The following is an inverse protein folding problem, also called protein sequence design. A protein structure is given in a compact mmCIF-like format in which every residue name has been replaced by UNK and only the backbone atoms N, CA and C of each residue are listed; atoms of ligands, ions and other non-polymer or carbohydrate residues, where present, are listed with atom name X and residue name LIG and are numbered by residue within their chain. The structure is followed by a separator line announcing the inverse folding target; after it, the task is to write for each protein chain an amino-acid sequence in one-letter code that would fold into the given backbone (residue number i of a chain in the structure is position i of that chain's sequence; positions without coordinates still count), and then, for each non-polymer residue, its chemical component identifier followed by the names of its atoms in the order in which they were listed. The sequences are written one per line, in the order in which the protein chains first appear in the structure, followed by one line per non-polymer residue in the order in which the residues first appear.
data_IF_796661336057
#
_entry.id   IF_796661336057
#
_cell.length_a   1.000
_cell.length_b   1.000
_cell.length_c   1.000
_cell.angle_alpha   90.00
_cell.angle_beta   90.00
_cell.angle_gamma   90.00
#
_symmetry.space_group_name_H-M   'P 1'
#
loop_
_entity.id
_entity.type
_entity.pdbx_description
1 polymer ?
#
# COMPACT_ATOMS: atom_id res chain seq x y z
N UNK A 1 -52.29 -19.12 -55.12
CA UNK A 1 -52.83 -19.91 -55.34
C UNK A 1 -51.74 -21.62 -55.10
N UNK A 2 -52.25 -22.06 -54.45
CA UNK A 2 -51.40 -24.04 -53.60
C UNK A 2 -50.97 -24.35 -53.21
N UNK A 3 -51.21 -23.55 -52.05
CA UNK A 3 -50.33 -24.46 -50.83
C UNK A 3 -49.80 -25.68 -50.83
N UNK A 4 -49.34 -26.35 -50.68
CA UNK A 4 -48.55 -27.82 -50.39
C UNK A 4 -48.44 -27.72 -49.51
N UNK A 5 -48.70 -28.57 -48.37
CA UNK A 5 -48.96 -29.34 -46.58
C UNK A 5 -48.25 -30.52 -46.69
N UNK A 6 -46.85 -30.53 -45.85
CA UNK A 6 -46.50 -31.77 -45.94
C UNK A 6 -46.52 -32.34 -44.24
N UNK A 7 -47.45 -33.25 -44.44
CA UNK A 7 -47.37 -33.74 -43.29
C UNK A 7 -46.43 -34.45 -42.87
N UNK A 8 -45.35 -34.83 -42.07
CA UNK A 8 -44.42 -35.91 -41.33
C UNK A 8 -45.32 -36.46 -39.92
N UNK A 9 -45.43 -37.55 -40.71
CA UNK A 9 -45.56 -38.84 -39.68
C UNK A 9 -45.10 -38.74 -38.64
N UNK A 10 -44.96 -38.53 -37.17
CA UNK A 10 -43.84 -38.96 -36.43
C UNK A 10 -44.16 -40.44 -35.63
N UNK A 11 -43.52 -41.54 -35.84
CA UNK A 11 -43.62 -43.06 -35.51
C UNK A 11 -42.92 -42.86 -34.11
N UNK A 12 -43.44 -42.90 -32.81
CA UNK A 12 -43.35 -43.54 -31.45
C UNK A 12 -42.73 -45.12 -31.43
N UNK A 13 -41.78 -44.99 -31.21
CA UNK A 13 -41.28 -46.37 -30.65
C UNK A 13 -40.78 -46.41 -29.52
N UNK A 14 -41.54 -47.67 -28.56
CA UNK A 14 -40.96 -47.66 -27.17
C UNK A 14 -40.02 -48.17 -26.84
N UNK A 15 -38.85 -47.25 -26.35
CA UNK A 15 -37.29 -47.50 -25.28
C UNK A 15 -37.82 -48.38 -23.88
N UNK A 16 -37.05 -49.52 -23.69
CA UNK A 16 -37.42 -50.58 -22.88
C UNK A 16 -36.29 -50.00 -22.01
N UNK A 17 -36.39 -49.94 -21.02
CA UNK A 17 -35.40 -49.28 -19.83
C UNK A 17 -34.98 -50.67 -19.85
N UNK A 18 -33.38 -50.92 -20.21
CA UNK A 18 -32.55 -52.51 -19.48
C UNK A 18 -32.00 -51.39 -18.19
N UNK A 19 -31.71 -51.49 -17.09
CA UNK A 19 -30.94 -51.61 -16.79
C UNK A 19 -30.14 -52.22 -16.15
N UNK A 20 -28.53 -51.48 -16.79
CA UNK A 20 -27.39 -52.38 -16.58
C UNK A 20 -26.56 -51.83 -15.06
N UNK A 21 -26.51 -52.93 -14.65
CA UNK A 21 -25.79 -52.53 -13.54
C UNK A 21 -24.18 -52.33 -13.90
N UNK A 22 -23.82 -50.96 -12.91
CA UNK A 22 -22.71 -50.71 -13.19
C UNK A 22 -22.14 -51.54 -12.55
N UNK A 23 -20.73 -52.15 -12.22
CA UNK A 23 -19.78 -52.69 -11.15
C UNK A 23 -19.16 -51.66 -10.48
N UNK A 24 -19.43 -51.70 -9.11
CA UNK A 24 -19.11 -50.97 -7.89
C UNK A 24 -17.48 -51.04 -7.87
N UNK A 25 -17.05 -49.68 -8.56
CA UNK A 25 -15.18 -49.75 -7.68
C UNK A 25 -15.32 -49.17 -6.43
N UNK A 26 -14.70 -50.43 -5.96
CA UNK A 26 -14.46 -50.45 -4.99
C UNK A 26 -12.98 -49.33 -4.23
N UNK A 27 -13.78 -48.22 -3.30
CA UNK A 27 -12.83 -47.05 -3.16
C UNK A 27 -11.42 -47.72 -2.46
N UNK A 28 -10.31 -47.18 -2.87
CA UNK A 28 -8.89 -47.91 -2.49
C UNK A 28 -8.81 -47.15 -1.10
N UNK A 29 -8.73 -48.08 -0.26
CA UNK A 29 -8.74 -48.16 1.17
C UNK A 29 -7.47 -47.29 1.64
N UNK A 30 -7.51 -46.25 2.60
CA UNK A 30 -6.29 -45.31 2.85
C UNK A 30 -5.35 -46.13 3.17
N UNK A 31 -4.32 -45.42 3.24
CA UNK A 31 -3.18 -46.29 3.48
C UNK A 31 -3.01 -45.80 5.12
N UNK A 32 -2.66 -47.38 5.68
CA UNK A 32 -3.15 -46.99 7.29
C UNK A 32 -1.51 -46.01 7.67
N UNK A 33 -2.03 -45.18 8.93
CA UNK A 33 -1.37 -44.33 9.06
C UNK A 33 0.28 -44.95 9.98
N UNK A 34 1.40 -44.59 9.17
CA UNK A 34 2.55 -44.96 9.78
C UNK A 34 2.83 -44.34 11.37
N UNK A 35 2.95 -45.26 11.92
CA UNK A 35 3.22 -44.53 13.62
C UNK A 35 4.94 -44.55 13.03
N UNK A 36 5.22 -43.08 13.30
CA UNK A 36 6.72 -42.78 13.68
C UNK A 36 7.27 -42.68 14.65
N UNK A 37 8.55 -43.24 15.13
CA UNK A 37 8.87 -43.88 16.29
C UNK A 37 9.15 -42.51 16.80
N UNK A 38 8.77 -42.33 18.34
CA UNK A 38 9.43 -40.68 19.06
C UNK A 38 10.88 -40.42 18.92
N UNK A 39 11.16 -39.31 18.57
CA UNK A 39 11.94 -38.68 18.57
C UNK A 39 12.94 -39.18 19.32
N UNK A 40 14.33 -39.63 18.86
CA UNK A 40 15.32 -39.65 19.98
C UNK A 40 15.74 -38.77 20.65
N UNK A 41 16.05 -39.09 21.96
CA UNK A 41 16.41 -37.77 22.80
C UNK A 41 17.65 -37.15 22.55
N UNK A 42 17.91 -35.91 22.63
CA UNK A 42 18.88 -34.90 22.14
C UNK A 42 19.87 -35.33 22.89
N UNK A 43 21.18 -35.49 22.40
CA UNK A 43 22.67 -35.53 22.87
C UNK A 43 22.43 -34.53 24.47
N UNK A 44 23.48 -34.92 25.57
CA UNK A 44 23.67 -34.08 26.43
C UNK A 44 24.21 -32.61 26.11
N UNK A 45 24.11 -31.61 26.52
CA UNK A 45 24.49 -30.66 26.03
C UNK A 45 26.56 -30.52 26.96
N UNK A 46 27.71 -30.02 26.27
CA UNK A 46 28.84 -30.29 26.96
C UNK A 46 28.88 -29.47 28.17
N UNK A 47 29.56 -29.50 29.08
CA UNK A 47 29.63 -29.45 30.15
C UNK A 47 30.56 -28.33 30.32
N UNK A 48 29.67 -26.99 30.96
CA UNK A 48 30.54 -25.89 30.81
C UNK A 48 31.58 -26.23 31.87
N UNK A 49 32.44 -26.18 31.09
CA UNK A 49 34.38 -25.90 31.99
C UNK A 49 34.14 -24.35 32.75
N UNK A 50 34.94 -24.67 34.08
CA UNK A 50 34.69 -23.22 35.15
C UNK A 50 36.07 -22.41 34.47
N UNK A 51 35.49 -21.23 34.46
CA UNK A 51 36.24 -20.13 34.11
C UNK A 51 37.47 -20.17 35.08
N UNK A 52 38.84 -20.18 34.53
CA UNK A 52 40.20 -20.00 34.75
C UNK A 52 40.25 -17.87 35.34
N UNK A 53 40.39 -18.15 36.44
CA UNK A 53 40.58 -16.56 36.88
C UNK A 53 41.59 -15.84 35.86
N UNK A 54 41.84 -14.55 35.79
CA UNK A 54 42.43 -13.41 35.33
C UNK A 54 43.62 -13.05 35.83
N UNK A 55 44.94 -13.07 36.15
CA UNK A 55 45.95 -13.14 36.91
C UNK A 55 46.41 -11.99 36.27
N UNK A 56 46.48 -10.63 37.78
CA UNK A 56 46.79 -9.41 37.86
C UNK A 56 48.41 -9.11 37.73
N UNK A 57 48.80 -8.53 36.88
CA UNK A 57 50.18 -7.84 36.59
C UNK A 57 49.91 -6.51 36.49
N UNK A 58 50.64 -5.65 37.88
CA UNK A 58 50.82 -4.47 38.08
C UNK A 58 51.96 -4.31 38.21
N UNK A 59 52.86 -2.92 37.55
CA UNK A 59 52.66 -1.84 37.19
C UNK A 59 54.38 -1.68 36.63
N UNK A 60 54.43 -0.65 35.53
CA UNK A 60 55.84 -0.02 35.31
C UNK A 60 55.64 1.53 35.10
N UNK A 61 55.84 2.28 35.68
CA UNK A 61 56.08 3.84 35.57
C UNK A 61 56.71 4.47 34.47
N UNK A 62 56.00 5.56 33.80
CA UNK A 62 56.96 6.80 33.53
C UNK A 62 56.06 7.60 32.90
N UNK A 63 55.79 8.67 33.69
CA UNK A 63 55.28 9.94 33.76
C UNK A 63 56.56 10.81 33.27
N UNK A 64 56.85 12.48 32.92
CA UNK A 64 55.87 13.28 32.64
C UNK A 64 56.26 13.86 31.35
N UNK A 65 55.25 14.78 30.66
CA UNK A 65 55.49 16.33 30.75
C UNK A 65 54.57 17.15 29.91
N UNK A 66 53.49 17.68 30.51
CA UNK A 66 52.66 18.77 30.20
C UNK A 66 53.77 20.10 29.65
N UNK A 67 53.78 21.18 29.27
CA UNK A 67 52.22 22.06 29.47
C UNK A 67 51.66 22.82 29.00
N UNK A 68 50.81 23.70 29.11
CA UNK A 68 50.70 25.30 29.49
C UNK A 68 49.47 25.39 28.19
N UNK A 69 48.16 25.69 28.84
CA UNK A 69 47.24 26.81 28.09
C UNK A 69 47.73 28.19 28.20
N UNK A 70 46.98 28.78 27.11
CA UNK A 70 46.14 29.83 27.86
C UNK A 70 45.45 30.02 26.91
N UNK A 71 44.06 30.70 27.41
CA UNK A 71 43.39 31.48 27.15
C UNK A 71 43.68 33.08 27.61
N UNK A 72 43.37 34.18 27.14
CA UNK A 72 42.60 35.12 27.91
C UNK A 72 41.38 35.89 26.91
N UNK A 73 40.47 36.08 27.58
CA UNK A 73 40.01 37.13 27.42
C UNK A 73 39.29 38.12 26.97
N UNK A 74 37.85 38.16 27.63
CA UNK A 74 36.82 39.09 27.30
C UNK A 74 37.76 40.81 27.56
N UNK A 75 37.17 41.88 26.97
CA UNK A 75 36.66 42.97 27.60
C UNK A 75 35.08 43.40 27.04
N UNK A 76 33.97 43.72 28.00
CA UNK A 76 33.35 45.30 28.87
C UNK A 76 33.72 45.75 28.12
N UNK A 77 32.17 46.35 28.02
CA UNK A 77 31.54 47.67 28.10
C UNK A 77 31.76 49.10 27.27
N UNK A 78 30.56 49.29 26.13
CA UNK A 78 29.99 50.68 25.96
C UNK A 78 28.56 51.03 26.07
N UNK A 79 28.59 51.93 27.14
CA UNK A 79 27.20 52.15 27.28
C UNK A 79 26.97 53.77 26.49
N UNK A 80 26.22 53.70 25.86
CA UNK A 80 25.31 55.48 26.04
C UNK A 80 24.12 55.42 24.97
N UNK A 81 22.85 55.94 25.37
CA UNK A 81 22.04 56.77 25.67
C UNK A 81 21.06 57.09 23.99
N UNK A 82 19.66 56.85 24.80
CA UNK A 82 18.96 57.57 24.04
C UNK A 82 19.10 58.93 23.72
N UNK A 83 18.47 59.81 23.07
CA UNK A 83 17.02 60.46 23.40
C UNK A 83 15.78 60.22 22.56
N UNK A 84 14.27 60.49 22.91
CA UNK A 84 12.92 60.87 22.83
C UNK A 84 13.30 62.33 22.71
N UNK A 85 12.42 62.93 21.78
CA UNK A 85 11.53 64.00 22.32
C UNK A 85 9.77 63.92 22.41
N UNK A 86 9.41 64.23 23.69
CA UNK A 86 8.24 64.50 23.69
C UNK A 86 7.57 65.29 22.80
N UNK A 87 5.75 65.32 22.49
CA UNK A 87 4.76 66.10 22.75
C UNK A 87 4.91 66.98 21.64
N UNK A 88 3.43 67.17 21.15
CA UNK A 88 2.56 68.09 21.61
C UNK A 88 1.28 68.07 20.99
N UNK A 89 -0.02 68.43 21.98
CA UNK A 89 -1.51 67.86 21.76
C UNK A 89 -1.97 69.41 20.96
N UNK A 90 -2.97 68.28 20.60
CA UNK A 90 -4.49 69.43 20.57
C UNK A 90 -5.17 69.20 19.95
N UNK A 91 -6.42 68.36 20.03
CA UNK A 91 -7.68 68.94 20.19
C UNK A 91 -8.75 68.66 19.39
N UNK A 92 -9.67 68.45 19.74
CA UNK A 92 -11.16 68.14 19.51
C UNK A 92 -11.68 68.28 18.24
N UNK A 93 -12.34 67.12 17.75
CA UNK A 93 -14.05 67.23 17.82
C UNK A 93 -14.71 65.68 17.24
N UNK A 94 -15.89 65.59 18.06
CA UNK A 94 -16.63 64.39 17.91
C UNK A 94 -17.35 64.58 17.32
N UNK A 95 -18.45 64.25 16.06
CA UNK A 95 -19.66 63.97 16.18
C UNK A 95 -19.52 62.08 15.61
N UNK A 96 -20.59 61.73 16.79
CA UNK A 96 -21.49 60.76 16.93
C UNK A 96 -21.57 59.20 15.69
N UNK A 97 -21.54 58.57 16.34
CA UNK A 97 -22.54 57.23 15.59
C UNK A 97 -22.95 56.88 14.72
N UNK A 98 -22.13 55.62 14.28
CA UNK A 98 -22.62 54.29 13.50
C UNK A 98 -22.02 53.20 13.99
N UNK A 99 -22.91 52.67 15.19
CA UNK A 99 -22.47 51.10 15.16
C UNK A 99 -23.18 50.58 13.89
N UNK A 100 -22.14 49.69 13.61
CA UNK A 100 -21.94 48.97 11.82
C UNK A 100 -21.26 48.04 12.74
N UNK A 101 -21.62 46.99 13.95
CA UNK A 101 -20.96 45.57 14.46
C UNK A 101 -20.56 44.62 12.97
N UNK A 102 -19.43 44.47 12.27
CA UNK A 102 -19.10 43.71 11.12
C UNK A 102 -18.10 42.78 12.27
N UNK A 103 -19.54 41.75 12.30
CA UNK A 103 -19.32 40.74 13.19
C UNK A 103 -18.24 39.97 11.79
N UNK A 104 -17.42 39.96 11.65
CA UNK A 104 -16.11 39.40 10.59
C UNK A 104 -16.33 37.65 11.28
N UNK A 105 -17.63 37.21 11.01
CA UNK A 105 -17.40 35.63 11.78
C UNK A 105 -17.30 35.35 10.27
N UNK A 106 -15.94 35.00 10.02
CA UNK A 106 -15.89 33.58 8.81
C UNK A 106 -16.64 32.63 9.29
N UNK A 107 -17.85 32.60 8.23
CA UNK A 107 -18.55 31.48 8.37
C UNK A 107 -17.76 30.32 7.22
N UNK A 108 -17.05 29.73 8.70
CA UNK A 108 -16.35 28.45 7.75
C UNK A 108 -17.79 27.69 7.27
N UNK A 109 -17.96 27.59 6.10
CA UNK A 109 -18.36 26.27 5.55
C UNK A 109 -18.10 25.31 5.93
N UNK A 110 -17.88 24.36 6.78
CA UNK A 110 -18.02 22.69 6.65
C UNK A 110 -18.46 22.04 5.45
N UNK A 111 -18.85 22.07 4.54
CA UNK A 111 -19.39 21.51 3.52
C UNK A 111 -18.64 19.69 3.93
N UNK A 112 -19.71 19.02 4.59
CA UNK A 112 -19.56 17.78 4.85
C UNK A 112 -19.51 16.96 3.34
N UNK A 113 -18.38 16.61 2.84
CA UNK A 113 -18.77 15.46 1.72
C UNK A 113 -18.49 14.32 1.98
N UNK A 114 -20.17 13.88 1.87
CA UNK A 114 -20.50 12.57 2.07
C UNK A 114 -20.88 11.85 0.79
N UNK A 115 -19.32 11.68 0.36
CA UNK A 115 -18.83 10.95 -1.07
C UNK A 115 -17.70 9.85 -0.85
N UNK A 116 -17.90 9.23 -1.41
CA UNK A 116 -16.70 7.94 -1.68
C UNK A 116 -16.35 8.05 -3.13
N UNK A 117 -14.55 7.95 -2.44
CA UNK A 117 -13.83 8.21 -4.19
C UNK A 117 -13.16 6.56 -4.39
N UNK A 118 -13.10 5.73 -5.30
CA UNK A 118 -12.91 5.02 -6.07
C UNK A 118 -11.91 4.93 -7.06
N UNK A 119 -10.78 4.69 -7.15
CA UNK A 119 -9.57 4.53 -7.96
C UNK A 119 -9.58 3.03 -8.54
N UNK A 120 -9.85 3.07 -9.85
CA UNK A 120 -9.79 1.67 -10.53
C UNK A 120 -9.42 1.74 -11.86
N UNK A 121 -9.34 0.39 -12.29
CA UNK A 121 -8.83 -0.06 -14.19
C UNK A 121 -9.58 -0.37 -14.74
N UNK A 122 -9.59 -0.48 -16.03
CA UNK A 122 -10.20 -1.59 -17.00
C UNK A 122 -9.53 -2.07 -17.71
N UNK A 123 -9.24 -3.22 -18.14
CA UNK A 123 -8.88 -4.18 -18.86
C UNK A 123 -9.91 -4.61 -19.72
N UNK A 124 -9.29 -5.26 -21.11
CA UNK A 124 -10.28 -5.81 -22.15
C UNK A 124 -9.52 -7.59 -21.81
N UNK A 125 -10.26 -8.46 -22.95
CA UNK A 125 -10.17 -9.93 -22.50
C UNK A 125 -8.50 -10.15 -23.18
N UNK A 126 -7.53 -9.37 -23.06
CA UNK A 126 -5.97 -9.54 -23.50
C UNK A 126 -5.33 -8.91 -22.43
N UNK A 127 -6.06 -8.51 -21.34
CA UNK A 127 -5.27 -7.18 -20.74
C UNK A 127 -4.91 -6.37 -20.71
N UNK A 128 -5.25 -5.61 -21.83
CA UNK A 128 -4.97 -4.49 -22.28
C UNK A 128 -5.74 -3.47 -21.38
N UNK A 129 -5.06 -1.66 -21.45
CA UNK A 129 -6.21 -1.16 -20.43
C UNK A 129 -7.17 -0.45 -21.37
N UNK A 130 -8.44 -0.08 -20.93
CA UNK A 130 -9.37 0.33 -21.64
C UNK A 130 -8.99 2.28 -21.10
N UNK A 131 -8.74 2.97 -21.94
CA UNK A 131 -8.56 4.14 -22.02
C UNK A 131 -9.64 5.49 -22.05
N UNK A 132 -10.67 4.99 -23.12
CA UNK A 132 -11.55 5.72 -23.64
C UNK A 132 -13.15 5.71 -23.19
N UNK A 133 -13.28 4.48 -22.10
CA UNK A 133 -14.79 4.79 -21.54
C UNK A 133 -15.07 6.39 -20.94
N UNK A 134 -16.16 6.04 -20.44
CA UNK A 134 -16.92 7.47 -20.26
C UNK A 134 -17.98 6.72 -18.98
N UNK A 135 -18.27 7.97 -17.87
CA UNK A 135 -19.53 7.53 -16.86
C UNK A 135 -20.34 6.72 -17.48
N UNK A 136 -21.09 6.83 -18.27
CA UNK A 136 -22.53 6.12 -18.89
C UNK A 136 -21.99 4.52 -19.11
N UNK A 137 -20.77 4.10 -19.01
CA UNK A 137 -20.23 2.48 -19.02
C UNK A 137 -20.52 1.94 -17.85
N UNK A 138 -20.70 2.59 -17.09
CA UNK A 138 -20.58 1.91 -15.49
C UNK A 138 -21.77 2.35 -14.65
N UNK A 139 -21.39 1.16 -13.82
CA UNK A 139 -22.49 1.18 -12.88
C UNK A 139 -21.81 0.79 -11.66
N UNK A 140 -22.30 1.74 -10.26
CA UNK A 140 -21.76 1.27 -9.10
C UNK A 140 -22.88 1.07 -7.76
N UNK A 141 -22.43 -0.04 -7.00
CA UNK A 141 -23.41 -1.03 -6.42
C UNK A 141 -22.31 -0.51 -4.60
N UNK A 142 -23.02 -0.17 -4.33
CA UNK A 142 -22.46 0.13 -2.55
C UNK A 142 -23.80 -0.93 -1.51
N UNK A 143 -22.99 -2.02 -1.03
CA UNK A 143 -23.45 -2.41 0.20
C UNK A 143 -24.94 -3.45 -0.68
N UNK A 144 -24.63 -3.65 -2.05
CA UNK A 144 -25.70 -3.88 -2.53
C UNK A 144 -26.45 -3.25 -2.91
N UNK A 145 -26.38 -2.23 -2.65
CA UNK A 145 -27.59 -1.01 -3.42
C UNK A 145 -26.92 -0.24 -4.79
N UNK A 146 -27.64 0.06 -5.68
CA UNK A 146 -27.13 1.27 -6.78
C UNK A 146 -26.48 1.82 -6.15
N UNK A 147 -25.89 2.76 -6.39
CA UNK A 147 -25.48 4.13 -6.12
C UNK A 147 -25.27 4.93 -7.66
N UNK A 148 -25.43 6.35 -7.33
CA UNK A 148 -25.03 7.42 -8.28
C UNK A 148 -23.96 7.73 -8.70
N UNK A 149 -23.43 7.98 -9.64
CA UNK A 149 -21.95 8.49 -9.97
C UNK A 149 -22.44 10.09 -10.31
N UNK A 150 -21.57 10.33 -9.08
CA UNK A 150 -21.73 11.97 -9.03
C UNK A 150 -20.33 12.98 -9.76
N UNK A 151 -19.28 11.98 -9.55
CA UNK A 151 -18.46 12.25 -10.42
C UNK A 151 -17.52 11.42 -11.13
N UNK A 152 -16.78 11.78 -12.54
CA UNK A 152 -16.22 10.48 -13.68
C UNK A 152 -15.19 11.22 -13.64
N UNK A 153 -13.65 11.11 -13.66
CA UNK A 153 -12.44 11.47 -14.17
C UNK A 153 -11.45 10.40 -14.97
N UNK A 154 -10.46 10.89 -15.45
CA UNK A 154 -9.33 9.80 -15.71
C UNK A 154 -8.38 10.36 -14.88
N UNK A 155 -7.92 9.83 -14.56
CA UNK A 155 -6.76 9.77 -12.64
C UNK A 155 -5.68 10.54 -13.18
N UNK A 156 -5.53 10.18 -14.85
CA UNK A 156 -3.80 10.30 -15.43
C UNK A 156 -3.06 11.88 -14.70
N UNK A 157 -3.93 12.99 -14.36
CA UNK A 157 -3.65 14.31 -14.00
C UNK A 157 -3.38 14.61 -12.19
N UNK A 158 -4.37 13.71 -11.58
CA UNK A 158 -3.76 14.04 -10.44
C UNK A 158 -2.41 13.50 -9.07
N UNK A 159 -1.77 14.45 -8.82
CA UNK A 159 -0.52 14.02 -7.98
C UNK A 159 -0.71 12.28 -7.70
N UNK A 160 0.60 11.92 -7.77
CA UNK A 160 0.73 9.99 -6.69
C UNK A 160 1.73 10.50 -5.99
N UNK A 161 1.15 9.58 -4.78
CA UNK A 161 1.91 9.22 -3.38
C UNK A 161 2.20 7.83 -3.78
N UNK A 162 3.62 7.61 -3.89
CA UNK A 162 3.87 6.42 -3.68
C UNK A 162 4.98 5.82 -2.87
N UNK A 163 4.28 4.81 -1.62
CA UNK A 163 5.26 3.54 -1.28
C UNK A 163 5.70 2.47 -1.98
N UNK A 164 7.22 2.62 -1.61
CA UNK A 164 8.15 1.71 -1.99
C UNK A 164 8.25 0.80 -0.53
N UNK A 165 7.63 -0.56 -0.78
CA UNK A 165 8.09 -1.19 0.55
C UNK A 165 9.10 -2.35 -0.08
N UNK A 166 10.35 -2.60 0.40
CA UNK A 166 10.96 -3.80 -0.03
C UNK A 166 11.13 -4.47 1.00
N UNK A 167 11.32 -5.67 1.13
CA UNK A 167 11.49 -7.21 1.84
C UNK A 167 13.21 -7.34 1.86
N UNK A 168 13.52 -6.81 3.09
CA UNK A 168 15.08 -7.17 3.44
C UNK A 168 15.48 -8.16 4.26
N UNK A 169 14.23 -9.08 4.23
CA UNK A 169 14.37 -10.02 4.77
C UNK A 169 15.80 -11.15 4.27
N UNK A 170 15.85 -12.10 5.22
CA UNK A 170 17.15 -13.28 4.96
C UNK A 170 16.68 -13.51 3.40
N UNK A 171 15.88 -14.28 3.13
CA UNK A 171 15.33 -15.11 2.31
C UNK A 171 15.47 -14.28 0.73
N UNK A 172 15.48 -13.02 0.31
CA UNK A 172 15.50 -12.24 -0.68
C UNK A 172 16.94 -11.93 -0.97
N UNK A 173 18.23 -12.25 -0.36
CA UNK A 173 19.61 -12.18 -0.37
C UNK A 173 20.07 -12.18 -1.33
N UNK A 174 20.22 -13.17 -2.51
CA UNK A 174 20.69 -13.45 -3.67
C UNK A 174 20.14 -12.71 -4.62
N UNK A 175 18.90 -12.10 -4.71
CA UNK A 175 18.31 -11.05 -5.78
C UNK A 175 18.22 -9.78 -5.75
N UNK A 176 18.61 -9.30 -4.18
CA UNK A 176 18.23 -8.19 -3.82
C UNK A 176 19.04 -6.71 -4.52
N UNK A 177 20.12 -7.21 -4.47
CA UNK A 177 20.67 -5.81 -5.58
C UNK A 177 19.90 -5.84 -6.76
N UNK A 178 19.29 -6.95 -8.02
CA UNK A 178 18.26 -6.45 -9.04
C UNK A 178 17.39 -6.20 -8.27
N UNK A 179 16.22 -6.69 -7.55
CA UNK A 179 15.43 -6.04 -6.74
C UNK A 179 15.53 -4.33 -6.76
N UNK A 180 16.46 -4.00 -6.13
CA UNK A 180 17.08 -2.55 -5.53
C UNK A 180 17.27 -1.60 -7.21
N UNK A 181 17.83 -2.44 -8.29
CA UNK A 181 18.21 -2.00 -9.26
C UNK A 181 16.92 -1.41 -10.17
N UNK A 182 15.87 -2.62 -10.53
CA UNK A 182 14.66 -2.50 -10.72
C UNK A 182 13.71 -1.60 -10.32
N UNK A 183 13.45 -1.30 -9.16
CA UNK A 183 12.67 -0.60 -8.20
C UNK A 183 13.21 1.05 -8.01
N UNK A 184 14.58 1.31 -8.54
CA UNK A 184 15.14 2.60 -8.73
C UNK A 184 14.58 3.03 -9.90
N UNK A 185 14.68 2.13 -10.98
CA UNK A 185 14.36 2.03 -12.38
C UNK A 185 13.05 2.76 -12.47
N UNK A 186 11.81 2.00 -11.58
CA UNK A 186 10.77 2.62 -11.35
C UNK A 186 10.45 3.45 -10.72
N UNK A 187 10.80 4.35 -9.89
CA UNK A 187 10.83 5.04 -9.46
C UNK A 187 11.19 6.62 -10.11
N UNK A 188 12.28 6.11 -11.28
CA UNK A 188 12.81 7.64 -11.57
C UNK A 188 11.93 7.33 -12.95
N UNK A 189 11.14 6.31 -13.33
CA UNK A 189 10.58 6.42 -14.79
C UNK A 189 8.93 7.10 -14.18
N UNK A 190 8.42 7.06 -12.75
CA UNK A 190 7.32 6.85 -12.36
C UNK A 190 6.86 8.53 -11.81
N UNK A 191 7.78 8.68 -10.80
CA UNK A 191 7.72 9.90 -10.15
C UNK A 191 8.48 11.66 -10.64
N UNK A 192 7.52 12.36 -11.10
CA UNK A 192 6.92 13.00 -11.33
C UNK A 192 7.64 13.72 -11.09
N UNK A 193 8.79 15.21 -11.22
CA UNK A 193 9.38 16.22 -10.44
C UNK A 193 8.04 16.94 -9.93
N UNK A 194 7.95 17.96 -8.63
CA UNK A 194 6.75 19.08 -8.48
C UNK A 194 5.51 18.53 -8.51
N UNK A 195 5.55 17.25 -9.09
CA UNK A 195 3.73 16.68 -8.79
C UNK A 195 3.93 15.63 -8.24
N UNK A 196 4.50 14.67 -8.06
CA UNK A 196 4.50 13.14 -7.56
C UNK A 196 5.90 13.42 -6.59
N UNK A 197 5.09 12.24 -5.51
CA UNK A 197 6.12 12.39 -4.13
C UNK A 197 5.91 10.39 -3.94
N UNK A 198 7.49 10.03 -3.35
CA UNK A 198 7.67 8.52 -3.21
C UNK A 198 8.03 8.62 -1.76
N UNK A 199 8.52 7.78 -1.11
CA UNK A 199 8.98 7.14 0.28
C UNK A 199 9.65 5.29 -0.23
N UNK A 200 10.30 5.28 0.72
CA UNK A 200 10.97 3.82 0.46
C UNK A 200 10.71 3.17 2.33
N UNK A 201 10.50 2.93 2.26
CA UNK A 201 10.79 1.36 3.35
C UNK A 201 11.31 0.26 3.35
N UNK A 202 12.16 -0.31 4.19
CA UNK A 202 12.75 -1.42 4.32
C UNK A 202 11.93 -2.64 5.11
N UNK A 203 11.59 -3.57 5.26
CA UNK A 203 11.72 -4.40 5.94
C UNK A 203 12.02 -5.33 6.34
N UNK A 204 12.80 -5.44 7.68
CA UNK A 204 12.82 -7.43 7.98
C UNK A 204 12.41 -7.48 9.66
N UNK A 205 12.63 -7.70 10.86
CA UNK A 205 12.16 -8.17 11.92
C UNK A 205 11.67 -6.61 11.99
N UNK A 206 11.52 -5.65 11.46
CA UNK A 206 10.77 -4.20 12.17
C UNK A 206 11.39 -3.07 10.30
N UNK A 207 9.76 -2.35 10.26
CA UNK A 207 10.02 -1.51 9.25
C UNK A 207 10.55 -0.14 9.30
N UNK A 208 11.76 -0.11 8.68
CA UNK A 208 12.73 1.10 7.95
C UNK A 208 12.27 2.19 7.05
N UNK A 209 12.23 3.41 7.24
CA UNK A 209 11.98 4.29 6.60
C UNK A 209 13.44 4.68 6.65
N UNK A 210 13.85 4.79 4.95
CA UNK A 210 15.03 4.94 4.08
C UNK A 210 14.96 6.12 3.74
N UNK A 211 14.00 6.35 2.99
CA UNK A 211 13.76 8.05 2.43
C UNK A 211 12.11 8.09 2.58
N UNK A 212 11.63 9.75 3.35
CA UNK A 212 10.96 9.78 3.76
C UNK A 212 10.34 10.63 2.51
N UNK A 213 8.63 11.51 2.07
CA UNK A 213 8.04 11.79 0.86
C UNK A 213 9.32 12.45 0.01
N UNK A 214 9.37 11.97 -0.99
CA UNK A 214 10.16 13.41 -2.02
C UNK A 214 9.95 12.96 -3.26
N UNK A 215 9.94 14.10 -4.50
CA UNK A 215 10.31 14.13 -5.62
C UNK A 215 11.50 14.01 -6.56
N UNK A 216 12.60 14.14 -5.34
CA UNK A 216 13.87 13.89 -6.10
C UNK A 216 14.39 12.30 -6.19
N UNK A 217 14.59 11.98 -7.42
CA UNK A 217 14.89 10.26 -7.77
C UNK A 217 16.34 10.38 -6.91
N UNK A 218 17.23 11.04 -7.03
CA UNK A 218 18.56 10.56 -5.91
C UNK A 218 18.54 10.42 -5.03
N UNK A 219 17.18 10.94 -4.34
CA UNK A 219 17.33 10.74 -2.78
C UNK A 219 16.51 9.83 -2.65
N UNK A 220 15.31 9.49 -3.43
CA UNK A 220 14.73 7.76 -3.59
C UNK A 220 15.70 6.72 -3.79
N UNK A 221 16.46 7.01 -4.99
CA UNK A 221 17.69 6.13 -5.23
C UNK A 221 18.67 5.65 -4.23
N UNK A 222 19.13 6.97 -3.48
CA UNK A 222 19.88 6.69 -2.21
C UNK A 222 19.09 5.91 -0.91
N UNK A 223 18.32 6.30 -0.91
CA UNK A 223 17.08 5.27 0.17
C UNK A 223 16.97 4.01 -0.17
N UNK A 224 16.54 3.29 -1.31
CA UNK A 224 16.22 1.83 -1.90
C UNK A 224 18.10 1.35 -1.71
N UNK A 225 19.36 2.13 -2.21
CA UNK A 225 20.57 1.80 -2.08
C UNK A 225 20.89 1.43 -0.98
N UNK A 226 20.29 2.40 0.43
CA UNK A 226 20.81 2.03 1.84
C UNK A 226 20.54 0.61 2.67
N UNK A 227 19.52 -0.17 1.78
CA UNK A 227 18.71 -1.33 2.62
C UNK A 227 19.68 -2.30 2.51
N UNK A 228 19.31 -3.12 3.33
CA UNK A 228 20.48 -3.97 3.58
C UNK A 228 19.81 -5.45 3.89
N UNK A 229 19.75 -6.80 3.70
CA UNK A 229 19.30 -7.91 3.36
C UNK A 229 19.62 -8.60 4.94
N UNK A 230 19.01 -8.68 5.64
CA UNK A 230 19.13 -9.43 7.16
C UNK A 230 17.62 -9.52 8.04
N UNK A 231 17.35 -10.77 8.82
CA UNK A 231 16.84 -10.62 9.98
C UNK A 231 15.20 -11.72 9.27
N UNK A 232 14.08 -11.43 10.09
CA UNK A 232 13.00 -11.77 9.63
C UNK A 232 12.52 -11.23 8.92
N UNK A 233 10.89 -10.89 8.63
CA UNK A 233 9.82 -10.60 7.82
C UNK A 233 8.83 -10.14 8.73
N UNK A 234 8.47 -8.85 8.64
CA UNK A 234 7.42 -8.13 9.02
C UNK A 234 6.86 -6.90 8.20
N UNK A 235 5.78 -7.92 7.37
CA UNK A 235 4.99 -7.71 5.76
C UNK A 235 3.99 -6.90 6.67
N UNK A 236 3.31 -7.33 7.48
CA UNK A 236 2.12 -6.53 7.59
C UNK A 236 2.09 -5.40 8.08
N UNK A 237 3.05 -5.52 9.37
CA UNK A 237 3.28 -3.95 10.05
C UNK A 237 4.10 -3.13 9.12
N UNK A 238 4.62 -3.28 8.30
CA UNK A 238 5.64 -2.92 7.20
C UNK A 238 4.22 -1.72 6.38
N UNK A 239 3.34 -2.35 5.68
CA UNK A 239 2.40 -2.20 5.06
C UNK A 239 1.27 -1.24 5.98
N UNK A 240 0.95 -1.69 7.07
CA UNK A 240 0.12 -1.05 8.52
C UNK A 240 1.07 0.24 8.47
N UNK A 241 2.12 0.35 8.84
CA UNK A 241 2.30 1.53 9.36
C UNK A 241 2.88 2.55 8.19
N UNK A 242 3.09 1.98 6.67
CA UNK A 242 2.88 2.79 5.48
C UNK A 242 1.73 3.50 5.37
N UNK A 243 0.64 2.78 5.41
CA UNK A 243 -0.56 3.17 5.15
C UNK A 243 -1.11 4.45 6.16
N UNK A 244 -1.06 3.77 7.68
CA UNK A 244 -1.16 5.07 8.49
C UNK A 244 -0.23 5.90 9.09
N UNK A 245 1.25 5.83 8.81
CA UNK A 245 1.81 7.10 9.41
C UNK A 245 2.35 8.09 8.27
N UNK A 246 2.01 7.52 7.22
CA UNK A 246 2.84 7.84 5.97
C UNK A 246 1.64 8.74 5.27
N UNK A 247 1.04 7.63 4.68
CA UNK A 247 -0.19 7.85 3.88
C UNK A 247 -1.57 8.58 3.99
N UNK A 248 -2.20 8.34 5.00
CA UNK A 248 -3.00 9.07 6.40
C UNK A 248 -2.78 10.08 7.02
N UNK A 249 -1.23 10.67 7.20
CA UNK A 249 -0.97 11.50 7.80
C UNK A 249 -0.37 12.71 6.61
N UNK A 250 -0.29 12.52 5.72
CA UNK A 250 -0.01 13.25 4.44
C UNK A 250 -0.80 14.31 4.59
N UNK A 251 -0.49 15.49 3.92
CA UNK A 251 -1.64 16.77 4.21
C UNK A 251 -2.49 16.20 2.96
N UNK A 252 -3.78 16.93 3.50
CA UNK A 252 -5.34 16.74 2.71
C UNK A 252 -5.69 17.97 2.17
N UNK A 253 -4.71 18.65 2.03
CA UNK A 253 -4.84 20.10 0.94
C UNK A 253 -5.48 19.68 -0.54
N UNK A 254 -4.97 18.83 -1.31
CA UNK A 254 -4.98 17.83 -2.43
C UNK A 254 -5.30 16.47 -2.42
N UNK A 255 -6.44 16.27 -3.35
CA UNK A 255 -6.81 15.06 -4.25
C UNK A 255 -5.27 14.40 -4.33
N UNK A 256 -4.97 13.43 -3.60
CA UNK A 256 -3.73 12.62 -3.92
C UNK A 256 -4.00 11.18 -4.86
N UNK A 257 -3.69 10.22 -5.74
CA UNK A 257 -3.45 9.43 -5.97
C UNK A 257 -2.48 8.28 -4.40
N UNK A 258 -3.00 7.19 -4.21
CA UNK A 258 -2.27 6.51 -3.48
C UNK A 258 -1.62 5.23 -3.68
N UNK A 259 -0.50 5.22 -4.25
CA UNK A 259 -0.33 3.36 -4.35
C UNK A 259 1.05 2.94 -3.57
N UNK A 260 0.89 1.35 -3.22
CA UNK A 260 1.87 0.69 -2.40
C UNK A 260 2.21 0.07 -3.39
N UNK A 261 3.57 -0.19 -3.78
CA UNK A 261 4.42 -1.09 -4.36
C UNK A 261 4.73 -2.12 -3.39
N UNK A 262 4.83 -3.34 -3.37
CA UNK A 262 5.28 -3.72 -1.83
C UNK A 262 5.94 -5.51 -2.50
N UNK A 263 7.37 -5.54 -2.41
CA UNK A 263 8.33 -6.56 -2.93
C UNK A 263 8.39 -7.37 -1.51
N UNK A 264 7.85 -8.94 -1.67
CA UNK A 264 8.27 -9.43 -1.46
C UNK A 264 8.06 -11.51 -1.26
N UNK A 265 8.45 -12.10 -0.97
CA UNK A 265 7.66 -13.41 -0.81
C UNK A 265 6.67 -13.70 -0.27
N UNK A 266 5.66 -13.14 0.26
CA UNK A 266 5.08 -12.92 1.16
C UNK A 266 5.09 -13.99 2.69
N UNK A 267 6.17 -14.39 2.90
CA UNK A 267 6.06 -14.93 4.17
C UNK A 267 6.31 -13.78 5.58
N UNK A 268 5.52 -13.79 6.20
CA UNK A 268 5.62 -12.91 7.07
C UNK A 268 5.87 -13.87 8.74
N UNK A 269 6.95 -13.81 9.28
CA UNK A 269 7.05 -14.60 11.14
C UNK A 269 7.55 -13.40 11.61
N UNK A 270 7.16 -11.81 11.65
CA UNK A 270 7.69 -11.03 12.85
C UNK A 270 6.91 -9.55 13.23
N UNK A 271 5.48 -9.39 12.16
CA UNK A 271 4.49 -8.91 11.95
C UNK A 271 3.51 -8.94 13.62
N UNK A 272 3.40 -7.53 14.69
CA UNK A 272 2.45 -7.96 15.39
C UNK A 272 1.24 -7.49 14.99
N UNK A 273 0.61 -6.83 13.88
CA UNK A 273 -0.60 -6.54 13.32
C UNK A 273 -1.00 -8.47 12.69
N UNK A 274 -2.14 -8.18 12.28
CA UNK A 274 -2.47 -9.47 11.55
C UNK A 274 -2.43 -9.00 9.68
N UNK A 275 -2.82 -9.40 8.93
CA UNK A 275 -3.02 -9.34 7.53
C UNK A 275 -4.12 -8.55 7.29
N UNK A 276 -5.27 -9.05 7.90
CA UNK A 276 -6.59 -8.06 8.09
C UNK A 276 -6.45 -6.82 8.13
N UNK A 277 -5.80 -6.47 9.38
CA UNK A 277 -5.70 -5.28 10.08
C UNK A 277 -4.61 -4.18 8.92
N UNK A 278 -3.65 -4.86 8.49
CA UNK A 278 -2.54 -4.25 7.30
C UNK A 278 -3.90 -4.04 5.89
N UNK A 279 -4.63 -4.71 5.60
CA UNK A 279 -5.07 -4.60 4.64
C UNK A 279 -6.86 -3.83 4.94
N UNK A 280 -7.12 -3.84 6.20
CA UNK A 280 -8.10 -2.58 6.56
C UNK A 280 -7.38 -1.28 6.34
N UNK A 281 -6.33 -0.74 7.03
CA UNK A 281 -5.36 -0.10 6.90
C UNK A 281 -5.17 0.77 5.40
N UNK A 282 -4.78 0.13 4.58
CA UNK A 282 -4.50 -0.06 3.51
C UNK A 282 -5.74 0.95 2.90
N UNK A 283 -7.17 0.35 2.96
CA UNK A 283 -8.59 0.07 2.63
C UNK A 283 -8.99 1.96 3.22
N UNK A 284 -8.79 2.09 4.46
CA UNK A 284 -8.80 3.48 5.22
C UNK A 284 -7.67 4.61 4.34
N UNK A 285 -6.83 4.53 3.93
CA UNK A 285 -5.88 4.73 3.15
C UNK A 285 -5.90 5.27 1.93
N UNK A 286 -7.00 4.74 1.14
CA UNK A 286 -7.56 4.49 -0.27
C UNK A 286 -6.58 4.21 -0.49
N UNK A 287 -5.10 3.27 -0.54
CA UNK A 287 -3.84 3.09 -0.85
C UNK A 287 -4.39 1.80 -1.71
N UNK A 288 -3.85 1.75 -3.26
CA UNK A 288 -4.02 0.79 -4.03
C UNK A 288 -2.43 0.11 -3.79
N UNK A 289 -2.81 -1.50 -3.64
CA UNK A 289 -1.60 -2.09 -3.41
C UNK A 289 -1.40 -2.84 -4.31
N UNK A 290 -0.13 -2.57 -5.25
CA UNK A 290 0.73 -4.05 -5.87
C UNK A 290 1.60 -4.55 -5.47
N UNK A 291 1.45 -5.68 -5.89
CA UNK A 291 2.31 -7.07 -5.03
C UNK A 291 3.57 -7.26 -5.98
N UNK A 292 4.59 -7.32 -5.45
CA UNK A 292 5.65 -8.44 -6.62
C UNK A 292 6.25 -9.61 -5.61
N UNK A 293 5.87 -10.98 -6.33
CA UNK A 293 6.29 -11.68 -5.25
C UNK A 293 7.74 -11.71 -6.14
N UNK A 294 8.38 -12.28 -4.98
CA UNK A 294 9.90 -12.19 -4.51
C UNK A 294 10.64 -14.00 -4.69
N UNK A 295 9.41 -14.90 -4.71
CA UNK A 295 9.45 -16.21 -5.03
C UNK A 295 9.76 -16.71 -6.35
N UNK A 296 11.45 -17.08 -6.79
CA UNK A 296 11.31 -17.70 -8.02
C UNK A 296 11.43 -18.95 -7.45
N UNK A 297 10.40 -19.70 -7.15
CA UNK A 297 10.56 -21.41 -7.51
C UNK A 297 9.89 -21.50 -8.19
N UNK A 298 9.21 -20.94 -9.37
CA UNK A 298 8.37 -21.08 -10.45
C UNK A 298 6.98 -22.04 -9.98
N UNK A 299 6.75 -22.38 -8.62
CA UNK A 299 5.56 -22.50 -8.06
C UNK A 299 5.04 -21.94 -7.23
N UNK A 300 3.64 -21.20 -7.47
CA UNK A 300 3.11 -20.74 -6.10
C UNK A 300 2.91 -21.09 -4.91
N UNK A 301 3.28 -20.00 -3.75
CA UNK A 301 3.54 -20.91 -2.27
C UNK A 301 2.57 -20.47 -1.69
N UNK A 302 2.83 -20.78 -0.17
CA UNK A 302 1.53 -19.48 0.36
C UNK A 302 1.97 -18.23 0.38
N UNK A 303 2.97 -17.61 0.89
CA UNK A 303 3.06 -16.02 0.38
C UNK A 303 2.78 -15.28 -0.65
N UNK A 304 2.64 -16.41 -1.80
CA UNK A 304 1.83 -15.46 -3.10
C UNK A 304 0.93 -15.46 -2.78
N UNK A 305 -0.34 -16.27 -1.93
CA UNK A 305 -1.26 -16.28 -1.86
C UNK A 305 -2.01 -14.99 -0.83
N UNK A 306 -1.17 -14.91 -0.20
CA UNK A 306 -0.78 -13.51 0.83
C UNK A 306 -0.98 -12.40 -0.05
N UNK A 307 0.13 -12.26 -1.00
CA UNK A 307 0.34 -11.25 -1.78
C UNK A 307 -0.90 -11.10 -3.03
N UNK A 308 -1.53 -12.11 -3.17
CA UNK A 308 -2.66 -11.58 -3.95
C UNK A 308 -3.37 -11.25 -3.22
N UNK A 309 -3.77 -12.13 -1.94
CA UNK A 309 -5.02 -11.32 -1.06
C UNK A 309 -4.93 -9.97 -0.56
N UNK A 310 -4.27 -9.31 -0.53
CA UNK A 310 -3.07 -8.09 -0.26
C UNK A 310 -3.63 -7.19 -1.33
N UNK A 311 -3.57 -7.43 -3.07
CA UNK A 311 -3.52 -6.65 -3.77
C UNK A 311 -4.94 -6.80 -3.91
N UNK A 312 -5.55 -7.70 -4.50
CA UNK A 312 -6.81 -8.19 -4.16
C UNK A 312 -8.07 -7.40 -3.24
N UNK A 313 -7.60 -7.01 -2.48
CA UNK A 313 -8.48 -6.68 -1.23
C UNK A 313 -8.52 -5.04 -1.79
N UNK A 314 -7.14 -4.37 -1.99
CA UNK A 314 -7.38 -3.47 -2.16
C UNK A 314 -7.38 -2.51 -4.27
N UNK A 315 -7.45 -3.48 -4.59
CA UNK A 315 -7.86 -3.16 -6.19
C UNK A 315 -6.76 -2.99 -6.75
N UNK A 316 -5.55 -3.13 -6.47
CA UNK A 316 -3.95 -3.49 -7.10
C UNK A 316 -4.16 -5.09 -7.98
N UNK A 317 -2.45 -5.18 -8.11
CA UNK A 317 -2.83 -6.48 -9.00
C UNK A 317 -1.61 -6.85 -8.56
N UNK A 318 -1.48 -8.69 -8.25
CA UNK A 318 -0.40 -9.37 -7.85
C UNK A 318 0.62 -9.43 -9.18
N UNK A 319 1.76 -9.95 -9.46
CA UNK A 319 2.66 -10.13 -9.99
C UNK A 319 3.45 -11.25 -9.33
N UNK A 320 3.66 -12.26 -9.99
CA UNK A 320 3.96 -13.52 -9.64
C UNK A 320 5.14 -13.85 -10.98
N UNK A 321 6.74 -12.93 -10.97
CA UNK A 321 7.70 -13.04 -12.09
C UNK A 321 8.27 -14.83 -11.54
N UNK A 322 8.72 -14.92 -13.07
CA UNK A 322 9.35 -16.76 -13.28
C UNK A 322 10.51 -16.10 -12.95
N UNK A 323 10.90 -15.22 -13.00
CA UNK A 323 12.65 -14.88 -13.26
C UNK A 323 12.83 -13.77 -12.93
N UNK A 324 14.12 -13.40 -12.03
CA UNK A 324 14.52 -12.03 -11.51
C UNK A 324 14.21 -10.97 -12.91
N UNK A 325 14.74 -10.88 -13.97
CA UNK A 325 14.25 -10.30 -15.08
C UNK A 325 13.09 -9.62 -15.00
N UNK A 326 12.13 -10.35 -14.81
CA UNK A 326 10.84 -10.57 -14.90
C UNK A 326 9.92 -9.39 -13.75
N UNK A 327 10.67 -8.89 -12.70
CA UNK A 327 11.02 -7.65 -12.25
C UNK A 327 10.36 -6.53 -12.22
N UNK A 328 11.53 -6.17 -13.64
CA UNK A 328 11.36 -5.22 -14.75
C UNK A 328 10.09 -5.21 -15.38
N UNK A 329 9.58 -6.22 -15.79
CA UNK A 329 8.27 -6.12 -16.57
C UNK A 329 7.12 -5.89 -15.38
N UNK A 330 7.02 -6.27 -14.29
CA UNK A 330 5.99 -5.69 -13.46
C UNK A 330 5.98 -4.46 -12.80
N UNK A 331 7.43 -4.19 -12.93
CA UNK A 331 7.28 -2.51 -12.60
C UNK A 331 6.88 -2.10 -13.58
N UNK A 332 6.85 -1.90 -15.11
CA UNK A 332 6.61 -1.45 -16.31
C UNK A 332 4.64 -1.41 -16.40
N UNK A 333 4.43 -2.42 -15.87
CA UNK A 333 2.93 -2.96 -16.02
C UNK A 333 2.21 -1.91 -15.25
N UNK A 334 2.94 -2.20 -14.03
CA UNK A 334 2.27 -1.07 -12.52
C UNK A 334 2.26 0.64 -13.07
N UNK A 335 2.91 1.08 -13.75
CA UNK A 335 3.81 2.30 -13.85
C UNK A 335 2.87 2.49 -15.39
N UNK A 336 2.52 1.65 -16.37
CA UNK A 336 1.56 1.59 -17.16
C UNK A 336 -0.17 1.83 -16.49
N UNK A 337 -0.32 0.64 -15.84
CA UNK A 337 -1.57 0.88 -14.72
C UNK A 337 -1.89 2.25 -14.07
N UNK A 338 -0.91 2.51 -13.14
CA UNK A 338 -1.15 3.85 -12.48
C UNK A 338 -1.22 5.26 -13.48
N UNK A 339 -1.38 5.26 -14.86
CA UNK A 339 -1.59 5.93 -16.45
C UNK A 339 -2.69 6.03 -16.62
N UNK A 340 -3.53 5.03 -16.65
CA UNK A 340 -4.67 4.25 -16.60
C UNK A 340 -5.69 4.03 -16.00
N UNK A 341 -5.64 4.60 -14.78
CA UNK A 341 -6.50 4.67 -14.00
C UNK A 341 -8.02 6.02 -14.42
N UNK A 342 -9.04 4.92 -13.89
CA UNK A 342 -10.14 6.21 -13.73
C UNK A 342 -10.68 6.20 -12.09
N UNK A 343 -11.22 7.64 -11.82
CA UNK A 343 -11.70 7.55 -10.52
C UNK A 343 -13.35 8.09 -10.94
N UNK A 344 -14.21 7.63 -9.83
CA UNK A 344 -15.61 7.39 -9.64
C UNK A 344 -15.47 8.01 -8.13
N UNK A 345 -16.80 9.51 -8.17
CA UNK A 345 -17.41 9.28 -6.96
C UNK A 345 -18.32 9.34 -6.59
N UNK A 346 -18.94 8.72 -5.71
CA UNK A 346 -20.29 8.57 -6.03
C UNK A 346 -20.94 8.63 -3.89
N UNK A 347 -22.22 8.87 -4.03
CA UNK A 347 -22.64 9.11 -3.26
C UNK A 347 -23.39 8.09 -2.23
N UNK A 348 -22.74 7.32 -1.43
CA UNK A 348 -23.99 6.39 -0.73
C UNK A 348 -25.51 6.47 -0.39
N UNK A 349 -26.29 5.10 -1.01
CA UNK A 349 -27.76 5.87 -0.37
C UNK A 349 -28.05 5.89 1.43
N UNK A 350 -27.19 5.33 1.73
CA UNK A 350 -26.98 5.09 3.72
C UNK A 350 -26.31 6.19 3.98
N UNK A 351 -25.41 7.09 4.07
CA UNK A 351 -23.81 7.18 4.42
C UNK A 351 -24.12 7.54 5.90
N UNK A 352 -23.05 6.39 6.48
CA UNK A 352 -23.22 6.65 8.24
C UNK A 352 -21.85 7.04 8.48
N UNK A 353 -21.11 7.35 9.74
CA UNK A 353 -20.44 7.41 10.64
C UNK A 353 -19.67 6.34 11.42
N UNK A 354 -19.87 4.94 11.26
CA UNK A 354 -20.58 3.96 11.97
C UNK A 354 -19.21 3.17 12.21
N UNK A 355 -17.74 3.69 11.31
CA UNK A 355 -16.61 2.84 11.46
C UNK A 355 -16.64 1.68 10.28
N UNK A 356 -17.92 0.82 10.18
CA UNK A 356 -18.55 -0.21 9.16
C UNK A 356 -17.86 -0.71 7.87
N UNK A 357 -17.49 -1.63 7.72
CA UNK A 357 -16.45 -2.04 6.20
C UNK A 357 -18.22 -1.82 5.19
N UNK A 358 -18.15 -1.24 4.17
CA UNK A 358 -19.28 -1.85 3.06
C UNK A 358 -18.15 -2.13 1.61
N UNK A 359 -19.04 -2.60 1.23
CA UNK A 359 -18.88 -3.72 -0.15
C UNK A 359 -18.90 -2.62 -1.62
N UNK A 360 -17.80 -2.59 -1.94
CA UNK A 360 -17.50 -1.86 -3.70
C UNK A 360 -18.01 -2.40 -4.82
N UNK A 361 -18.86 -2.63 -5.69
CA UNK A 361 -18.97 -3.67 -6.74
C UNK A 361 -18.97 -2.17 -7.85
N UNK A 362 -18.09 -1.99 -8.81
CA UNK A 362 -17.88 -1.32 -9.96
C UNK A 362 -18.17 -1.99 -11.22
N UNK A 363 -19.24 -1.92 -11.82
CA UNK A 363 -19.54 -2.78 -13.28
C UNK A 363 -19.63 -2.15 -14.37
N UNK A 364 -18.85 -3.03 -15.44
CA UNK A 364 -18.72 -2.08 -16.30
C UNK A 364 -19.95 -3.06 -17.35
N UNK A 365 -20.80 -1.73 -18.22
CA UNK A 365 -22.49 -2.55 -18.72
C UNK A 365 -21.74 -3.47 -19.87
N UNK A 366 -20.58 -3.91 -20.46
CA UNK A 366 -19.99 -4.85 -21.16
C UNK A 366 -19.11 -5.56 -20.25
N UNK A 367 -19.74 -5.96 -19.25
CA UNK A 367 -18.88 -7.33 -18.88
C UNK A 367 -18.45 -8.36 -19.59
N UNK A 368 -18.90 -8.70 -20.55
CA UNK A 368 -18.53 -9.87 -21.46
C UNK A 368 -16.94 -9.34 -22.49
N UNK A 369 -16.39 -8.22 -22.41
CA UNK A 369 -15.60 -7.83 -22.78
C UNK A 369 -14.41 -6.78 -21.95
N UNK A 370 -14.87 -6.41 -21.15
CA UNK A 370 -14.14 -5.45 -19.67
C UNK A 370 -14.38 -6.21 -18.07
N UNK A 371 -13.07 -5.85 -17.73
CA UNK A 371 -12.84 -6.27 -16.52
C UNK A 371 -12.58 -5.44 -16.12
N UNK A 372 -13.10 -4.75 -14.74
CA UNK A 372 -12.97 -3.63 -13.71
C UNK A 372 -12.18 -4.37 -12.91
N UNK A 373 -11.31 -3.92 -12.28
CA UNK A 373 -10.48 -3.84 -10.83
C UNK A 373 -10.50 -2.42 -9.95
N UNK A 374 -10.98 -2.85 -8.94
CA UNK A 374 -11.00 -1.93 -7.73
C UNK A 374 -11.12 -2.55 -6.45
N UNK A 375 -11.20 -1.61 -5.64
CA UNK A 375 -11.08 -1.99 -4.22
C UNK A 375 -12.06 -2.36 -3.89
N UNK A 376 -12.20 -3.55 -3.08
CA UNK A 376 -13.54 -4.13 -3.07
C UNK A 376 -14.50 -3.78 -1.31
N UNK A 377 -14.34 -2.42 -1.51
CA UNK A 377 -14.90 -1.72 -0.16
C UNK A 377 -13.96 -0.81 0.42
N UNK A 378 -14.95 0.07 1.37
CA UNK A 378 -14.64 0.87 2.36
C UNK A 378 -15.29 1.10 3.79
N UNK A 379 -14.56 1.84 4.43
CA UNK A 379 -14.55 2.02 5.83
C UNK A 379 -15.51 3.16 6.11
N UNK A 380 -16.33 3.34 6.19
CA UNK A 380 -17.08 4.43 6.90
C UNK A 380 -16.35 5.18 7.73
N UNK A 381 -16.35 6.99 7.70
CA UNK A 381 -15.37 7.43 8.80
C UNK A 381 -15.98 7.01 10.21
N UNK A 382 -15.35 7.78 11.41
CA UNK A 382 -15.88 7.21 12.31
C UNK A 382 -16.08 8.63 12.88
N UNK A 383 -16.63 9.04 13.93
CA UNK A 383 -17.10 10.40 14.54
C UNK A 383 -15.97 10.98 15.46
#
# INVERSE_FOLDING_TARGET
MRYRLILVLAAALPWGLVAQDAPQQSLPTAPSAVKYPPPAPAPPAPAAQPDSAPQQQAPASAQPSSPSSPAPASPQQGTASSPSPKSDAATSSKPAAASGDVDDTLTVIRKRVDEVNVVFTVTDKRDHFVKDLTQSDFRVVDDSKPANIESFSRETNLPLRVGLLIDASNSVRDRFKFEQESAIEFLNQTVQPRKDQAFVIGFDVTPEVTQDFTDNSELLAHGVHALRPGGGTALYDALYYACRDKLLKAPKSITVRRAIILLSDGDDNQSHVTREEAIEMAQRAEAVVYTISTNVSGTPGPGDKVLDRIADATGGKPFHPFQIRDVANAFAEIQDELRSQYAISYKPADFKTDGHYRSIDIEANDRKNFRVRSRRGWYAPTQ
#
